data_IF_978036732416
#
_entry.id   IF_978036732416
#
_cell.length_a   1.000
_cell.length_b   1.000
_cell.length_c   1.000
_cell.angle_alpha   90.00
_cell.angle_beta   90.00
_cell.angle_gamma   90.00
#
_symmetry.space_group_name_H-M   'P 1'
#
loop_
_entity.id
_entity.type
_entity.pdbx_description
1 polymer ?
#
# COMPACT_ATOMS: atom_id res chain seq x y z
N UNK A 1 -7.38 16.52 -17.68
CA UNK A 1 -5.32 16.02 -17.77
C UNK A 1 -5.22 14.61 -17.28
N UNK A 2 -5.71 14.61 -15.81
CA UNK A 2 -5.36 12.88 -15.61
C UNK A 2 -5.42 11.87 -15.92
N UNK A 3 -5.70 11.68 -17.26
CA UNK A 3 -6.31 10.48 -17.64
C UNK A 3 -4.91 9.58 -18.47
N UNK A 4 -3.92 10.28 -19.21
CA UNK A 4 -2.84 9.74 -19.49
C UNK A 4 -1.48 9.05 -18.28
N UNK A 5 -1.44 9.71 -17.69
CA UNK A 5 -0.24 9.12 -16.21
C UNK A 5 -1.41 7.68 -15.59
N UNK A 6 -2.83 7.58 -15.83
CA UNK A 6 -3.42 6.56 -15.41
C UNK A 6 -3.25 5.20 -16.11
N UNK A 7 -3.36 5.45 -17.28
CA UNK A 7 -3.02 4.54 -18.24
C UNK A 7 -1.64 3.75 -18.08
N UNK A 8 -0.33 4.28 -17.44
CA UNK A 8 0.89 4.23 -17.40
C UNK A 8 0.91 2.69 -16.10
N UNK A 9 0.26 2.94 -15.46
CA UNK A 9 -0.69 2.09 -14.36
C UNK A 9 -0.80 0.87 -14.44
N UNK A 10 -1.36 0.79 -15.21
CA UNK A 10 -2.12 -0.47 -16.31
C UNK A 10 -0.73 -1.65 -16.76
N UNK A 11 -0.05 -1.39 -17.13
CA UNK A 11 0.85 -1.98 -17.71
C UNK A 11 1.77 -2.63 -16.47
N UNK A 12 1.99 -2.05 -15.02
CA UNK A 12 2.38 -2.03 -14.04
C UNK A 12 1.35 -3.06 -13.07
N UNK A 13 0.39 -3.11 -13.28
CA UNK A 13 -0.56 -3.59 -12.87
C UNK A 13 -1.30 -5.20 -13.38
N UNK A 14 -0.94 -5.27 -14.59
CA UNK A 14 -0.55 -6.20 -15.37
C UNK A 14 0.00 -7.21 -15.45
N UNK A 15 1.97 -6.88 -15.31
CA UNK A 15 3.18 -7.15 -14.73
C UNK A 15 2.43 -7.79 -13.65
N UNK A 16 2.03 -7.23 -12.72
CA UNK A 16 1.96 -7.63 -11.34
C UNK A 16 1.17 -9.12 -11.43
N UNK A 17 0.10 -8.81 -11.63
CA UNK A 17 -0.75 -10.13 -12.54
C UNK A 17 -0.25 -11.32 -13.02
N UNK A 18 0.68 -10.82 -14.42
CA UNK A 18 1.08 -12.05 -15.26
C UNK A 18 2.85 -12.31 -13.70
N UNK A 19 3.12 -11.87 -12.89
CA UNK A 19 3.83 -12.35 -11.98
C UNK A 19 3.56 -13.22 -10.79
N UNK A 20 2.23 -12.84 -10.42
CA UNK A 20 1.55 -13.80 -9.39
C UNK A 20 1.35 -15.04 -10.04
N UNK A 21 0.20 -14.87 -11.06
CA UNK A 21 0.47 -15.57 -11.83
C UNK A 21 1.55 -16.79 -12.33
N UNK A 22 2.50 -16.62 -13.10
CA UNK A 22 3.85 -17.41 -13.07
C UNK A 22 4.37 -17.91 -11.91
N UNK A 23 4.54 -17.22 -10.63
CA UNK A 23 4.88 -17.64 -9.57
C UNK A 23 3.96 -18.76 -8.75
N UNK A 24 2.86 -18.61 -8.62
CA UNK A 24 1.69 -19.58 -8.25
C UNK A 24 1.83 -20.67 -9.40
N UNK A 25 1.91 -20.61 -10.58
CA UNK A 25 2.36 -21.67 -11.14
C UNK A 25 3.16 -22.55 -11.04
N UNK A 26 4.29 -21.96 -10.64
CA UNK A 26 5.59 -22.72 -10.35
C UNK A 26 5.64 -23.37 -8.85
N UNK A 27 4.98 -22.55 -8.04
CA UNK A 27 4.41 -22.93 -6.76
C UNK A 27 3.86 -24.48 -6.38
N UNK A 28 2.08 -24.22 -7.69
CA UNK A 28 1.45 -25.31 -6.85
C UNK A 28 0.53 -25.57 -8.66
N UNK A 29 0.93 -25.14 -9.12
CA UNK A 29 0.49 -25.71 -10.44
C UNK A 29 -0.20 -24.38 -11.58
N UNK A 30 -0.59 -24.70 -12.71
CA UNK A 30 -1.33 -23.92 -13.51
C UNK A 30 -2.58 -23.77 -12.84
N UNK A 31 -3.56 -24.78 -12.06
CA UNK A 31 -4.58 -24.06 -11.59
C UNK A 31 -4.71 -22.58 -10.50
N UNK A 32 -3.79 -23.33 -10.17
CA UNK A 32 -3.23 -22.34 -9.06
C UNK A 32 -2.80 -20.89 -9.56
N UNK A 33 -2.51 -20.75 -10.72
CA UNK A 33 -2.29 -19.89 -11.69
C UNK A 33 -2.86 -18.46 -11.58
N UNK A 34 -3.96 -19.53 -12.73
CA UNK A 34 -5.12 -19.11 -13.17
C UNK A 34 -6.11 -18.56 -12.15
N UNK A 35 -6.13 -19.49 -10.73
CA UNK A 35 -6.81 -18.62 -9.57
C UNK A 35 -6.24 -17.69 -8.88
N UNK A 36 -5.11 -17.56 -8.50
CA UNK A 36 -4.63 -16.96 -8.00
C UNK A 36 -4.42 -15.49 -8.83
N UNK A 37 -4.54 -15.71 -10.34
CA UNK A 37 -4.88 -14.35 -10.76
C UNK A 37 -6.47 -13.69 -10.90
N UNK A 38 -7.28 -14.76 -11.18
CA UNK A 38 -8.49 -14.43 -10.90
C UNK A 38 -8.76 -13.55 -9.65
N UNK A 39 -8.14 -14.18 -8.57
CA UNK A 39 -8.06 -13.00 -7.22
C UNK A 39 -7.88 -11.94 -7.57
N UNK A 40 -6.79 -11.92 -8.19
CA UNK A 40 -6.03 -10.51 -8.30
C UNK A 40 -7.19 -9.65 -9.01
N UNK A 41 -7.68 -9.61 -10.58
CA UNK A 41 -8.72 -9.38 -11.25
C UNK A 41 -9.72 -8.89 -10.62
N UNK A 42 -10.18 -9.60 -9.48
CA UNK A 42 -11.57 -9.56 -9.32
C UNK A 42 -11.37 -8.58 -7.58
N UNK A 43 -10.63 -8.93 -7.28
CA UNK A 43 -10.23 -7.77 -5.56
C UNK A 43 -10.42 -6.28 -5.41
N UNK A 44 -11.87 -5.51 -5.48
CA UNK A 44 -12.09 -4.51 -5.18
C UNK A 44 -10.84 -3.24 -5.03
N UNK A 45 -10.52 -4.28 -3.88
CA UNK A 45 -9.21 -2.98 -3.17
C UNK A 45 -7.81 -3.19 -4.31
N UNK A 46 -7.50 -4.40 -5.54
CA UNK A 46 -6.56 -4.09 -6.57
C UNK A 46 -6.70 -3.04 -7.39
N UNK A 47 -8.48 -3.34 -8.21
CA UNK A 47 -9.01 -2.23 -8.91
C UNK A 47 -9.11 -1.26 -8.50
N UNK A 48 -9.09 -0.51 -7.08
CA UNK A 48 -9.00 0.62 -7.04
C UNK A 48 -7.83 1.14 -7.25
N UNK A 49 -6.77 0.81 -6.88
CA UNK A 49 -5.49 0.85 -6.71
C UNK A 49 -4.65 0.72 -7.92
N UNK A 50 -5.11 -0.48 -8.54
CA UNK A 50 -4.48 -0.59 -9.78
C UNK A 50 -4.66 0.42 -11.42
N UNK A 51 -4.92 1.67 -10.68
CA UNK A 51 -5.24 2.91 -11.97
C UNK A 51 -5.09 3.85 -11.09
N UNK A 52 -4.30 4.18 -10.25
CA UNK A 52 -3.75 5.40 -9.65
C UNK A 52 -2.76 5.19 -9.57
N UNK A 53 -1.68 6.45 -9.70
CA UNK A 53 -1.01 7.00 -9.70
C UNK A 53 0.01 7.63 -8.51
N UNK A 54 -0.01 6.22 -7.63
CA UNK A 54 1.42 6.06 -6.74
C UNK A 54 2.17 5.01 -6.69
N UNK A 55 3.03 5.45 -5.87
CA UNK A 55 4.32 3.93 -5.96
C UNK A 55 3.43 2.68 -5.02
N UNK A 56 2.29 2.46 -4.73
CA UNK A 56 2.09 1.16 -4.08
C UNK A 56 2.06 0.06 -4.89
N UNK A 57 1.09 0.33 -5.96
CA UNK A 57 1.02 -1.15 -6.99
C UNK A 57 2.37 -1.41 -7.36
N UNK A 58 3.27 -0.49 -8.00
CA UNK A 58 4.80 -1.02 -8.13
C UNK A 58 5.65 -1.06 -6.84
N UNK A 59 5.31 -0.60 -6.07
CA UNK A 59 5.83 -1.26 -4.73
C UNK A 59 5.47 -3.04 -4.59
N UNK A 60 4.59 -3.43 -4.87
CA UNK A 60 4.08 -4.95 -4.71
C UNK A 60 4.50 -5.66 -5.65
N UNK A 61 4.81 -5.36 -6.63
CA UNK A 61 5.43 -5.63 -7.63
C UNK A 61 6.54 -6.11 -7.69
N UNK A 62 7.40 -5.04 -6.99
CA UNK A 62 9.16 -4.64 -6.64
C UNK A 62 9.16 -5.98 -5.29
N UNK A 63 8.18 -5.82 -4.43
CA UNK A 63 8.12 -6.83 -3.76
C UNK A 63 7.98 -8.44 -4.15
N UNK A 64 6.89 -8.63 -4.44
CA UNK A 64 7.04 -10.18 -5.18
C UNK A 64 8.11 -10.21 -6.21
N UNK A 65 8.38 -9.48 -6.87
CA UNK A 65 9.92 -9.79 -8.36
C UNK A 65 10.97 -10.11 -7.04
N UNK A 66 11.07 -9.20 -6.03
CA UNK A 66 12.51 -9.38 -5.26
C UNK A 66 12.55 -11.11 -4.11
N UNK A 67 11.04 -11.42 -4.21
CA UNK A 67 10.66 -12.88 -3.41
C UNK A 67 11.28 -13.95 -4.19
N UNK A 68 10.37 -13.68 -5.84
CA UNK A 68 10.68 -14.71 -6.47
C UNK A 68 12.11 -14.70 -6.88
N UNK A 69 12.94 -13.71 -7.30
CA UNK A 69 14.15 -13.82 -7.58
C UNK A 69 14.87 -14.32 -6.29
N UNK A 70 14.64 -14.11 -5.08
CA UNK A 70 15.33 -14.83 -4.10
C UNK A 70 15.14 -16.43 -3.47
N UNK A 71 13.74 -16.77 -4.08
CA UNK A 71 13.01 -18.01 -4.33
C UNK A 71 14.18 -18.67 -5.36
N UNK A 72 14.54 -18.09 -6.75
CA UNK A 72 15.44 -18.60 -7.97
C UNK A 72 16.90 -18.73 -7.32
N UNK A 73 17.29 -17.32 -6.38
CA UNK A 73 18.65 -18.10 -6.27
C UNK A 73 18.95 -18.92 -5.18
N UNK A 74 17.86 -18.75 -4.36
CA UNK A 74 17.88 -20.37 -3.24
C UNK A 74 18.00 -21.45 -3.88
N UNK A 75 17.13 -21.91 -4.67
CA UNK A 75 16.89 -23.04 -5.35
C UNK A 75 18.47 -23.65 -6.33
N UNK A 76 18.76 -22.74 -7.10
CA UNK A 76 19.71 -22.88 -7.33
C UNK A 76 21.08 -21.68 -7.28
N UNK A 77 21.64 -21.33 -6.54
CA UNK A 77 22.94 -20.20 -6.61
C UNK A 77 23.60 -20.87 -7.74
N UNK A 78 23.61 -18.73 -8.34
CA UNK A 78 24.63 -18.59 -9.37
C UNK A 78 24.48 -17.05 -9.74
N UNK A 79 25.75 -16.82 -9.62
CA UNK A 79 26.26 -15.00 -10.21
C UNK A 79 25.46 -14.52 -10.34
N UNK A 80 24.63 -14.83 -11.57
CA UNK A 80 23.69 -14.23 -12.81
C UNK A 80 22.32 -13.71 -11.75
N UNK A 81 21.94 -14.60 -10.81
CA UNK A 81 20.92 -14.95 -10.13
C UNK A 81 20.85 -14.10 -8.71
N UNK A 82 22.21 -13.81 -7.79
CA UNK A 82 22.64 -13.24 -7.37
C UNK A 82 22.86 -11.48 -7.75
N UNK A 83 22.97 -11.01 -9.33
CA UNK A 83 23.41 -9.80 -10.24
C UNK A 83 21.82 -9.79 -10.22
N UNK A 84 20.65 -10.56 -10.41
CA UNK A 84 19.32 -10.20 -10.69
C UNK A 84 18.50 -9.97 -9.00
N UNK A 85 18.77 -10.71 -8.55
CA UNK A 85 18.25 -10.51 -6.61
C UNK A 85 19.05 -8.78 -6.02
N UNK A 86 20.35 -8.44 -6.51
CA UNK A 86 20.68 -7.09 -6.11
C UNK A 86 19.82 -6.31 -7.22
N UNK A 87 19.82 -6.41 -8.67
CA UNK A 87 18.89 -5.38 -9.34
C UNK A 87 17.21 -5.30 -8.56
N UNK A 88 17.10 -6.30 -8.37
CA UNK A 88 15.49 -6.71 -7.99
C UNK A 88 15.33 -5.66 -6.30
N UNK A 89 16.29 -5.75 -5.59
CA UNK A 89 16.65 -5.43 -4.48
C UNK A 89 16.32 -3.66 -4.77
N UNK A 90 16.94 -3.52 -5.29
CA UNK A 90 17.56 -2.37 -5.71
C UNK A 90 16.56 -1.40 -6.22
N UNK A 91 15.72 -2.24 -7.64
CA UNK A 91 14.62 -1.44 -8.36
C UNK A 91 13.50 -1.12 -7.24
N UNK A 92 13.55 -2.40 -5.85
CA UNK A 92 11.93 -2.33 -5.18
C UNK A 92 12.44 -0.56 -4.30
N UNK A 93 14.24 -0.47 -3.49
CA UNK A 93 14.03 1.00 -2.96
C UNK A 93 13.74 2.09 -3.51
N UNK A 94 14.04 2.31 -4.82
CA UNK A 94 13.97 3.48 -5.61
C UNK A 94 12.45 3.29 -6.10
N UNK A 95 11.84 2.48 -6.37
CA UNK A 95 10.16 2.87 -6.56
C UNK A 95 9.58 2.77 -5.42
N UNK A 96 9.67 2.29 -4.23
CA UNK A 96 9.33 2.82 -2.80
C UNK A 96 10.20 2.83 -1.93
N UNK A 97 10.58 3.49 -0.74
CA UNK A 97 11.31 3.88 0.19
C UNK A 97 11.67 2.67 1.60
N UNK A 98 10.24 2.45 1.60
CA UNK A 98 9.95 1.36 2.64
C UNK A 98 10.19 0.08 2.45
N UNK A 99 10.34 -0.66 0.86
CA UNK A 99 10.88 -1.25 0.47
C UNK A 99 12.40 -2.05 1.06
N UNK A 100 12.89 -0.63 1.97
CA UNK A 100 14.12 -0.53 2.92
C UNK A 100 14.44 -2.34 3.21
N UNK A 101 12.87 -2.51 3.88
CA UNK A 101 12.87 -3.71 4.99
C UNK A 101 13.77 -5.17 3.88
N UNK A 102 13.94 -5.20 2.71
CA UNK A 102 14.12 -6.20 1.60
C UNK A 102 15.85 -6.20 1.69
N UNK A 103 16.37 -5.26 2.15
CA UNK A 103 18.24 -5.23 1.89
C UNK A 103 18.40 -6.18 3.16
N UNK A 104 18.56 -6.11 4.53
CA UNK A 104 18.93 -7.05 5.34
C UNK A 104 18.87 -8.60 5.09
N UNK A 105 17.69 -8.93 4.30
CA UNK A 105 17.77 -9.99 3.64
C UNK A 105 18.81 -10.62 2.67
N UNK A 106 19.27 -9.34 1.69
CA UNK A 106 20.92 -10.25 0.99
C UNK A 106 21.64 -10.64 2.19
N UNK A 107 22.58 -9.82 2.90
CA UNK A 107 23.61 -10.20 3.94
C UNK A 107 23.15 -11.59 4.54
N UNK A 108 22.06 -11.97 4.98
CA UNK A 108 20.84 -12.91 5.74
C UNK A 108 21.48 -14.50 4.65
N UNK A 109 20.79 -14.05 3.52
CA UNK A 109 20.80 -15.31 2.47
C UNK A 109 22.30 -15.85 2.13
N UNK A 110 23.08 -14.72 1.97
CA UNK A 110 24.51 -15.13 1.57
C UNK A 110 24.97 -15.27 2.95
N UNK A 111 24.99 -14.98 3.96
CA UNK A 111 25.61 -15.76 5.28
C UNK A 111 24.68 -16.97 5.62
N UNK A 112 23.59 -17.12 4.81
CA UNK A 112 23.21 -18.92 5.14
C UNK A 112 23.60 -20.02 4.32
N UNK A 113 24.32 -18.91 3.29
CA UNK A 113 24.51 -19.64 2.08
C UNK A 113 26.04 -20.44 2.00
N UNK A 114 26.74 -19.84 3.23
CA UNK A 114 27.83 -19.79 3.24
C UNK A 114 28.04 -21.11 4.73
N UNK A 115 26.81 -21.71 5.22
CA UNK A 115 26.99 -22.41 5.58
C UNK A 115 26.89 -24.02 5.31
N UNK A 116 25.70 -23.37 4.14
CA UNK A 116 25.25 -24.19 3.06
C UNK A 116 26.36 -25.29 1.96
N UNK A 117 27.32 -24.45 1.83
CA UNK A 117 28.81 -24.38 1.04
C UNK A 117 29.34 -25.20 1.38
N UNK A 118 30.32 -26.45 0.84
CA UNK A 118 31.00 -27.07 1.68
C UNK A 118 32.69 -25.72 1.99
N UNK A 119 33.61 -26.56 2.90
CA UNK A 119 34.60 -25.56 2.77
C UNK A 119 35.55 -25.07 1.76
N UNK A 120 35.33 -26.08 0.76
CA UNK A 120 36.46 -25.18 -1.00
C UNK A 120 35.60 -24.27 -1.34
N UNK A 121 34.31 -23.94 -0.76
CA UNK A 121 33.42 -22.71 -2.08
C UNK A 121 32.93 -21.95 -1.23
N UNK A 122 33.05 -21.90 -0.07
CA UNK A 122 33.14 -20.92 0.82
C UNK A 122 33.38 -19.16 0.56
N UNK A 123 34.19 -18.89 -0.36
CA UNK A 123 34.14 -17.74 -1.04
C UNK A 123 33.11 -17.28 -1.83
N UNK A 124 32.56 -18.25 -2.64
CA UNK A 124 31.84 -18.38 -3.69
C UNK A 124 29.83 -17.44 -3.23
N UNK A 125 29.53 -17.36 -2.00
CA UNK A 125 28.84 -16.41 -1.35
C UNK A 125 28.67 -14.98 -0.91
N UNK A 126 29.95 -14.98 -0.97
CA UNK A 126 30.99 -13.61 -0.39
C UNK A 126 30.95 -13.07 -2.30
N UNK A 127 31.43 -14.06 -2.48
CA UNK A 127 31.37 -13.25 -4.65
C UNK A 127 30.14 -12.43 -4.85
N UNK A 128 29.08 -13.47 -4.54
CA UNK A 128 27.47 -12.76 -5.27
C UNK A 128 27.31 -11.98 -4.02
N UNK A 129 27.13 -12.37 -3.14
CA UNK A 129 26.79 -11.01 -2.04
C UNK A 129 27.51 -9.65 -2.62
N UNK A 130 29.08 -9.16 -2.86
CA UNK A 130 29.49 -8.11 -3.18
C UNK A 130 28.85 -8.05 -4.65
N UNK A 131 28.55 -8.69 -5.57
CA UNK A 131 28.01 -8.92 -6.84
C UNK A 131 26.25 -8.26 -6.94
N UNK A 132 25.72 -8.87 -6.07
CA UNK A 132 24.73 -8.10 -5.58
C UNK A 132 24.18 -6.88 -4.63
N UNK A 133 24.89 -6.86 -3.95
CA UNK A 133 25.23 -5.48 -3.50
C UNK A 133 25.62 -4.01 -4.48
N UNK A 134 26.84 -4.43 -5.60
CA UNK A 134 27.25 -3.62 -6.41
C UNK A 134 26.21 -3.17 -7.25
N UNK A 135 25.28 -4.56 -7.70
CA UNK A 135 23.89 -4.04 -8.59
C UNK A 135 23.32 -2.99 -7.63
N UNK A 136 22.67 -3.49 -6.41
CA UNK A 136 21.87 -2.45 -5.89
C UNK A 136 22.11 -1.31 -5.67
N UNK A 137 23.70 -1.01 -5.40
CA UNK A 137 23.95 0.49 -5.30
C UNK A 137 24.21 0.94 -7.03
N UNK A 138 24.28 0.36 -7.65
CA UNK A 138 23.96 1.03 -9.03
C UNK A 138 22.87 1.26 -9.78
N UNK A 139 21.96 0.21 -9.37
CA UNK A 139 20.28 0.49 -9.24
C UNK A 139 20.26 2.06 -9.58
N UNK A 140 20.20 2.00 -7.78
CA UNK A 140 20.10 3.08 -6.80
C UNK A 140 20.83 4.67 -7.51
N UNK A 141 21.84 4.65 -8.21
CA UNK A 141 22.97 6.10 -8.73
C UNK A 141 22.39 5.44 -10.05
N UNK A 142 22.06 4.83 -10.55
CA UNK A 142 21.44 5.19 -12.20
C UNK A 142 19.84 5.92 -12.17
N UNK A 143 19.20 5.37 -11.36
CA UNK A 143 18.18 6.36 -11.21
C UNK A 143 18.18 7.45 -10.62
N UNK A 144 19.20 7.91 -10.30
CA UNK A 144 19.18 9.32 -10.08
C UNK A 144 20.50 10.08 -10.81
N UNK A 145 20.64 9.55 -12.18
CA UNK A 145 21.96 9.97 -12.82
C UNK A 145 23.32 9.80 -12.24
N UNK A 146 23.75 9.09 -11.17
CA UNK A 146 24.77 9.17 -11.01
C UNK A 146 24.61 11.02 -9.86
N UNK A 147 23.79 11.62 -10.13
CA UNK A 147 23.69 13.28 -9.38
C UNK A 147 23.34 13.27 -7.68
N UNK A 148 24.47 14.19 -7.06
CA UNK A 148 24.59 13.76 -5.47
C UNK A 148 24.91 15.26 -5.07
N UNK A 149 23.70 16.65 -5.87
CA UNK A 149 23.53 17.68 -5.08
C UNK A 149 23.81 17.81 -3.55
N UNK A 150 23.99 18.94 -3.07
CA UNK A 150 23.95 18.94 -1.50
C UNK A 150 22.66 19.42 -1.35
N UNK A 151 22.15 19.10 -0.23
CA UNK A 151 20.91 19.51 0.28
C UNK A 151 20.39 21.32 0.56
N UNK A 152 19.57 22.28 -0.41
CA UNK A 152 19.60 22.93 -0.23
C UNK A 152 18.90 23.75 1.22
N UNK A 153 18.97 25.06 1.34
CA UNK A 153 18.37 25.43 2.64
C UNK A 153 17.33 25.42 2.66
N UNK A 154 15.85 25.06 1.94
CA UNK A 154 14.60 24.24 2.44
C UNK A 154 14.53 22.97 2.99
N UNK A 155 15.70 22.63 2.61
CA UNK A 155 15.68 20.95 3.38
C UNK A 155 16.26 20.61 4.31
N UNK A 156 17.03 22.08 4.77
CA UNK A 156 17.59 21.93 5.92
C UNK A 156 17.22 22.57 7.17
N UNK A 157 16.34 23.38 6.60
CA UNK A 157 15.14 24.37 7.03
C UNK A 157 14.27 23.19 7.75
N UNK A 158 13.76 21.90 6.79
CA UNK A 158 12.75 21.09 6.93
C UNK A 158 13.47 20.33 8.05
N UNK A 159 14.80 20.11 7.62
CA UNK A 159 15.18 18.82 8.90
C UNK A 159 15.51 19.27 9.78
N UNK A 160 15.63 21.07 9.98
CA UNK A 160 15.97 21.42 11.74
C UNK A 160 14.36 21.83 12.14
N UNK A 161 13.53 21.94 11.59
CA UNK A 161 11.69 21.51 11.89
C UNK A 161 11.36 20.54 12.88
N UNK A 162 11.83 19.22 12.13
CA UNK A 162 11.86 17.97 12.04
C UNK A 162 12.66 17.27 13.26
N UNK A 163 13.45 17.82 13.98
CA UNK A 163 14.68 17.33 14.49
C UNK A 163 15.63 18.39 15.92
N UNK A 164 15.53 17.67 16.94
CA UNK A 164 15.88 18.32 17.70
C UNK A 164 17.75 18.41 17.72
N UNK A 165 18.89 17.42 16.58
CA UNK A 165 19.78 17.40 16.32
C UNK A 165 20.03 16.93 14.72
N UNK A 166 19.58 18.57 14.14
CA UNK A 166 19.70 18.80 12.51
C UNK A 166 20.95 18.05 12.19
N UNK A 167 21.80 18.45 12.80
CA UNK A 167 23.11 18.55 12.29
C UNK A 167 23.91 16.59 11.98
N UNK A 168 23.49 16.23 13.37
CA UNK A 168 23.53 14.48 13.10
C UNK A 168 22.62 13.86 11.81
N UNK A 169 21.89 14.51 11.42
CA UNK A 169 21.07 13.97 10.52
C UNK A 169 21.91 14.36 8.98
N UNK A 170 22.23 15.53 8.93
CA UNK A 170 22.74 16.24 7.50
C UNK A 170 24.63 15.25 8.08
N UNK A 171 24.91 15.20 8.53
CA UNK A 171 25.97 13.86 8.93
C UNK A 171 26.04 12.73 8.33
N UNK A 172 25.25 11.88 9.09
CA UNK A 172 24.40 10.97 8.58
C UNK A 172 23.80 10.67 7.24
N UNK A 173 23.20 11.98 6.52
CA UNK A 173 23.32 11.63 4.89
C UNK A 173 24.47 11.57 3.62
N UNK A 174 25.27 12.91 4.94
CA UNK A 174 26.49 13.70 4.09
C UNK A 174 27.65 12.78 3.63
N UNK A 175 27.90 11.57 5.17
CA UNK A 175 28.66 10.49 5.01
C UNK A 175 28.66 9.68 3.95
N UNK A 176 27.41 8.83 3.64
CA UNK A 176 27.64 8.15 2.92
C UNK A 176 27.01 8.85 1.20
N UNK A 177 26.98 10.32 0.91
CA UNK A 177 26.37 10.47 0.10
C UNK A 177 27.69 10.54 -1.08
N UNK A 178 29.32 10.47 -0.45
CA UNK A 178 30.09 10.38 -1.45
C UNK A 178 29.57 8.54 -2.26
N UNK A 179 29.03 8.02 -1.63
CA UNK A 179 28.78 6.79 -2.83
C UNK A 179 27.01 6.39 -2.87
N UNK A 180 26.20 7.04 -2.30
CA UNK A 180 24.42 7.03 -2.52
C UNK A 180 24.44 8.29 -2.88
N UNK A 181 23.19 8.44 -3.92
CA UNK A 181 22.48 10.09 -4.14
C UNK A 181 21.64 10.36 -2.46
N UNK A 182 22.37 11.97 -2.86
CA UNK A 182 21.96 12.63 -1.53
C UNK A 182 20.74 12.72 -1.11
N UNK A 183 19.64 12.72 -2.26
CA UNK A 183 18.27 13.03 -2.29
C UNK A 183 17.47 11.36 -2.08
N UNK A 184 18.02 10.45 -2.46
CA UNK A 184 17.90 8.80 -1.82
C UNK A 184 17.56 8.90 -0.54
N UNK A 185 18.77 9.34 0.19
CA UNK A 185 19.16 9.30 1.56
C UNK A 185 18.31 10.19 2.25
N UNK A 186 17.94 11.27 1.68
CA UNK A 186 16.70 12.32 2.15
C UNK A 186 15.63 11.82 2.21
N UNK A 187 14.88 11.17 1.09
CA UNK A 187 14.18 10.43 1.28
C UNK A 187 14.09 9.12 2.28
N UNK A 188 14.86 8.78 2.68
CA UNK A 188 14.64 7.70 3.99
C UNK A 188 14.56 7.99 4.84
N UNK A 189 15.35 9.08 5.04
CA UNK A 189 15.05 9.72 6.38
C UNK A 189 13.70 10.58 6.34
N UNK A 190 13.06 11.20 5.38
CA UNK A 190 11.62 11.88 5.14
C UNK A 190 10.70 11.09 5.86
N UNK A 191 10.48 9.54 5.60
CA UNK A 191 9.95 8.22 5.86
C UNK A 191 9.86 8.00 7.37
N UNK A 192 11.22 7.82 7.43
CA UNK A 192 11.49 7.44 8.72
C UNK A 192 10.85 8.27 10.08
N UNK A 193 11.52 9.70 9.81
CA UNK A 193 11.03 10.98 10.81
C UNK A 193 9.67 11.15 10.31
N UNK A 194 8.84 10.99 9.03
CA UNK A 194 7.07 10.89 8.77
C UNK A 194 6.91 9.78 10.07
N UNK A 195 7.44 8.09 9.89
CA UNK A 195 6.72 7.13 11.00
C UNK A 195 7.37 7.69 12.43
N UNK A 196 8.39 8.56 12.70
CA UNK A 196 8.27 8.34 14.18
C UNK A 196 7.65 9.19 14.74
N UNK A 197 6.83 10.65 13.72
CA UNK A 197 6.47 11.33 14.55
C UNK A 197 5.04 11.15 14.14
N UNK A 198 4.63 9.96 12.95
CA UNK A 198 3.31 9.72 13.30
C UNK A 198 2.32 10.52 12.01
N UNK A 199 1.43 10.06 11.77
CA UNK A 199 0.29 10.57 11.00
C UNK A 199 -1.12 10.89 11.12
N UNK A 200 -2.03 11.63 11.11
CA UNK A 200 -3.25 12.19 11.52
C UNK A 200 -4.17 11.08 10.76
N UNK A 201 -4.75 10.11 11.76
CA UNK A 201 -5.69 8.60 10.71
C UNK A 201 -6.88 8.39 11.80
N UNK A 202 -7.63 7.61 11.31
CA UNK A 202 -8.82 6.98 11.79
C UNK A 202 -8.92 5.55 11.77
N UNK A 203 -9.38 4.93 12.92
CA UNK A 203 -9.80 3.64 12.43
C UNK A 203 -10.65 3.40 13.67
N UNK A 204 -12.12 3.07 12.72
CA UNK A 204 -13.13 2.43 13.64
C UNK A 204 -13.86 3.63 15.12
N UNK A 205 -14.05 5.17 14.39
CA UNK A 205 -14.60 6.12 14.62
C UNK A 205 -13.60 6.35 15.61
N UNK A 206 -12.45 6.07 16.00
CA UNK A 206 -11.43 6.92 16.80
C UNK A 206 -10.15 7.49 15.88
N UNK A 207 -9.84 8.57 16.20
CA UNK A 207 -8.75 9.50 15.44
C UNK A 207 -7.47 9.53 16.68
N UNK A 208 -6.55 9.56 15.63
CA UNK A 208 -5.10 9.93 16.51
C UNK A 208 -3.89 10.01 15.55
N UNK A 209 -2.97 10.35 15.98
CA UNK A 209 -1.31 10.67 14.89
C UNK A 209 -0.52 9.93 15.50
N UNK A 210 -0.61 8.47 16.42
CA UNK A 210 0.18 7.46 16.28
C UNK A 210 -0.45 6.38 16.10
N UNK A 211 -1.24 6.23 15.11
CA UNK A 211 -1.44 4.91 14.56
C UNK A 211 -1.89 3.76 15.78
N UNK A 212 -2.01 2.54 15.02
CA UNK A 212 -2.56 1.29 15.60
C UNK A 212 -2.33 0.67 15.04
N UNK A 213 -1.50 -0.74 16.15
CA UNK A 213 -0.86 -1.52 15.59
C UNK A 213 -1.50 -2.81 15.18
N UNK A 214 -2.90 -2.45 14.87
CA UNK A 214 -4.37 -3.63 14.02
C UNK A 214 -4.49 -2.82 13.20
N UNK A 215 -4.10 -1.76 13.13
CA UNK A 215 -4.90 -1.19 11.64
C UNK A 215 -4.76 -1.62 10.86
N UNK A 216 -3.87 -2.35 10.05
CA UNK A 216 -3.93 -3.15 8.70
C UNK A 216 -4.69 -4.52 8.87
N UNK A 217 -5.00 -5.34 9.68
CA UNK A 217 -5.52 -6.23 10.25
C UNK A 217 -7.15 -5.85 9.54
N UNK A 218 -7.55 -4.60 10.87
CA UNK A 218 -8.34 -4.34 10.48
C UNK A 218 -9.00 -3.49 8.81
N UNK A 219 -8.18 -2.93 7.94
CA UNK A 219 -7.92 -2.45 7.15
C UNK A 219 -8.61 -3.37 6.30
N UNK A 220 -7.48 -4.80 5.94
CA UNK A 220 -7.33 -5.57 5.32
C UNK A 220 -8.98 -6.86 5.64
N UNK A 221 -9.67 -6.64 6.69
CA UNK A 221 -10.58 -8.06 6.70
C UNK A 221 -11.62 -6.60 6.33
N UNK A 222 -12.10 -5.12 6.17
CA UNK A 222 -12.88 -4.51 6.19
C UNK A 222 -12.96 -4.45 4.02
N UNK A 223 -11.61 -4.41 3.44
CA UNK A 223 -11.63 -3.81 2.28
C UNK A 223 -11.45 -5.01 1.12
N UNK A 224 -11.53 -5.94 2.10
CA UNK A 224 -11.82 -7.19 0.77
C UNK A 224 -12.72 -7.66 0.55
N UNK A 225 -13.27 -8.63 -0.21
CA UNK A 225 -14.15 -9.67 -0.67
C UNK A 225 -14.38 -10.66 0.80
N UNK A 226 -15.15 -11.09 1.08
CA UNK A 226 -15.64 -11.76 2.25
C UNK A 226 -14.86 -13.18 1.76
N UNK A 227 -15.15 -13.52 0.68
CA UNK A 227 -15.02 -14.46 -0.24
C UNK A 227 -13.01 -14.70 -0.38
N UNK A 228 -12.49 -13.60 -0.61
CA UNK A 228 -11.04 -13.33 -0.59
C UNK A 228 -10.81 -13.95 0.74
N UNK A 229 -11.10 -12.89 1.77
CA UNK A 229 -10.56 -12.94 3.00
C UNK A 229 -10.92 -14.56 4.00
N UNK A 230 -11.69 -15.13 3.41
CA UNK A 230 -11.84 -16.61 4.12
C UNK A 230 -11.02 -17.27 3.31
N UNK A 231 -11.18 -17.40 2.05
CA UNK A 231 -9.41 -18.25 1.47
C UNK A 231 -8.34 -17.79 1.85
N UNK A 232 -7.77 -16.37 1.67
CA UNK A 232 -7.08 -15.75 2.65
C UNK A 232 -6.55 -16.53 4.05
N UNK A 233 -7.58 -16.82 5.17
CA UNK A 233 -7.35 -17.23 6.36
C UNK A 233 -7.04 -19.02 6.06
N UNK A 234 -8.06 -19.31 5.40
CA UNK A 234 -7.87 -21.16 5.47
C UNK A 234 -6.86 -21.52 4.42
N UNK A 235 -6.13 -20.79 3.45
CA UNK A 235 -4.64 -20.51 2.51
C UNK A 235 -3.67 -20.78 3.61
N UNK A 236 -3.97 -19.53 4.59
CA UNK A 236 -2.64 -19.49 5.71
C UNK A 236 -2.49 -20.35 6.59
N UNK A 237 -3.53 -20.73 7.15
CA UNK A 237 -3.62 -22.04 8.12
C UNK A 237 -3.13 -23.13 7.55
N UNK A 238 -3.46 -23.74 6.28
CA UNK A 238 -3.22 -24.68 5.36
C UNK A 238 -1.54 -24.90 4.88
N UNK A 239 -1.20 -23.33 4.68
CA UNK A 239 0.52 -23.17 4.43
C UNK A 239 1.34 -23.30 5.36
N UNK A 240 0.76 -22.91 6.61
CA UNK A 240 1.42 -23.06 8.21
C UNK A 240 1.77 -24.18 8.25
N UNK A 241 0.43 -25.14 8.20
CA UNK A 241 0.50 -26.46 8.33
C UNK A 241 1.05 -27.63 7.52
N UNK A 242 1.25 -26.97 6.12
CA UNK A 242 2.28 -27.69 5.61
C UNK A 242 3.72 -27.34 5.44
N UNK A 243 4.05 -26.08 5.88
CA UNK A 243 5.52 -26.07 6.82
C UNK A 243 5.71 -26.70 7.94
N UNK A 244 5.14 -26.94 8.60
CA UNK A 244 5.33 -27.45 10.12
C UNK A 244 4.86 -29.17 9.98
N UNK A 245 3.85 -29.77 9.15
CA UNK A 245 4.36 -31.16 8.32
C UNK A 245 5.41 -31.55 7.52
N UNK A 246 5.29 -30.84 6.57
CA UNK A 246 5.41 -31.48 5.13
C UNK A 246 7.45 -30.49 5.16
N UNK A 247 7.85 -29.79 5.74
CA UNK A 247 8.91 -29.06 5.57
C UNK A 247 9.04 -28.08 3.96
N UNK A 248 8.05 -27.98 3.77
CA UNK A 248 7.62 -27.46 2.35
C UNK A 248 7.87 -25.73 2.20
N UNK A 249 9.49 -25.87 1.34
CA UNK A 249 10.55 -24.43 1.18
C UNK A 249 9.57 -23.88 0.26
N UNK A 250 8.52 -24.56 -0.66
CA UNK A 250 7.45 -23.62 -1.49
C UNK A 250 6.56 -22.42 -0.27
N UNK A 251 6.19 -23.11 0.82
CA UNK A 251 5.30 -22.57 1.32
C UNK A 251 5.96 -21.62 2.31
N UNK A 252 6.81 -21.98 2.30
CA UNK A 252 7.99 -21.00 3.23
C UNK A 252 7.83 -19.90 2.67
N UNK A 253 8.40 -19.56 1.70
CA UNK A 253 8.90 -18.63 0.06
C UNK A 253 7.60 -17.71 -0.30
N UNK A 254 6.07 -18.11 0.14
CA UNK A 254 5.28 -17.31 0.27
C UNK A 254 4.87 -16.91 1.46
N UNK A 255 5.32 -17.50 2.28
CA UNK A 255 4.52 -16.92 4.13
C UNK A 255 5.74 -15.94 4.90
N UNK A 256 6.90 -16.59 4.33
CA UNK A 256 8.30 -15.82 4.81
C UNK A 256 7.66 -13.51 4.50
N UNK A 257 7.72 -13.63 3.26
CA UNK A 257 7.29 -12.03 2.66
C UNK A 257 6.18 -11.76 3.49
N UNK A 258 4.84 -12.43 3.63
CA UNK A 258 3.87 -11.99 4.27
C UNK A 258 4.14 -11.51 5.68
N UNK A 259 4.83 -12.75 6.52
CA UNK A 259 5.26 -12.33 7.44
C UNK A 259 5.89 -10.86 7.96
N UNK A 260 7.34 -11.00 7.22
CA UNK A 260 8.31 -9.70 7.14
C UNK A 260 7.37 -8.66 7.12
N UNK A 261 6.35 -8.18 6.25
CA UNK A 261 5.77 -7.26 5.64
C UNK A 261 4.99 -6.82 6.70
N UNK A 262 3.83 -7.63 7.04
CA UNK A 262 3.28 -7.76 8.41
C UNK A 262 3.73 -7.35 8.79
N UNK A 263 4.75 -7.58 9.88
CA UNK A 263 5.91 -7.23 11.15
C UNK A 263 6.45 -5.63 10.75
N UNK A 264 6.70 -5.34 9.59
CA UNK A 264 6.62 -4.53 9.42
C UNK A 264 5.61 -3.16 9.96
N UNK A 265 4.76 -3.35 8.72
CA UNK A 265 3.19 -2.84 8.77
C UNK A 265 2.64 -2.23 10.12
N UNK A 266 2.62 -3.49 10.86
CA UNK A 266 2.21 -3.46 12.95
C UNK A 266 2.81 -2.38 13.06
N UNK A 267 4.23 -2.10 12.95
CA UNK A 267 5.18 -1.27 13.58
C UNK A 267 5.43 0.66 12.79
N UNK A 268 4.20 0.53 11.99
CA UNK A 268 4.16 1.63 11.33
C UNK A 268 3.01 2.32 11.94
N UNK A 269 3.58 3.58 12.36
CA UNK A 269 2.57 5.15 12.71
C UNK A 269 2.12 5.40 11.46
N UNK A 270 2.13 5.47 10.01
CA UNK A 270 1.50 5.52 8.82
C UNK A 270 0.28 5.13 8.97
N UNK A 271 -1.16 5.24 9.53
CA UNK A 271 -1.95 4.54 9.03
C UNK A 271 -3.11 5.12 8.06
N UNK A 272 -2.94 5.10 7.10
CA UNK A 272 -3.47 6.29 6.14
C UNK A 272 -4.51 5.23 4.68
N UNK A 273 -3.89 4.24 4.83
CA UNK A 273 -4.64 3.44 3.72
C UNK A 273 -4.06 2.10 3.68
N UNK A 274 -5.47 1.21 3.33
CA UNK A 274 -4.93 -0.44 3.00
C UNK A 274 -3.75 -0.28 1.64
N UNK A 275 -3.72 0.66 1.12
CA UNK A 275 -2.82 0.44 0.07
C UNK A 275 -1.24 0.52 0.17
N UNK A 276 -1.15 1.07 1.77
CA UNK A 276 0.59 0.71 2.10
C UNK A 276 0.76 -1.03 2.20
N UNK A 277 -0.41 -2.09 2.43
CA UNK A 277 -0.46 -3.32 2.89
C UNK A 277 -0.32 -4.31 1.66
N UNK A 278 -0.17 -3.23 0.15
CA UNK A 278 -0.44 -4.17 -1.00
C UNK A 278 0.51 -5.32 -0.93
N UNK A 279 1.61 -4.75 -0.76
CA UNK A 279 2.70 -5.85 -0.70
C UNK A 279 2.70 -7.26 -0.57
N UNK A 280 1.42 -7.55 0.56
CA UNK A 280 0.92 -9.02 1.15
C UNK A 280 0.22 -9.58 -0.14
N UNK A 281 -0.73 -8.75 -0.55
CA UNK A 281 -1.98 -9.40 -1.30
C UNK A 281 -1.60 -10.12 -2.61
N UNK A 282 -0.42 -9.91 -3.24
CA UNK A 282 0.06 -11.03 -4.25
C UNK A 282 0.22 -12.58 -3.67
N UNK A 283 0.86 -12.43 -2.50
CA UNK A 283 1.00 -13.25 -1.85
C UNK A 283 -0.09 -14.37 -1.41
N UNK A 284 -1.35 -13.67 -1.14
CA UNK A 284 -2.14 -14.25 -0.33
C UNK A 284 -3.01 -14.52 -1.72
N UNK A 285 -2.88 -14.22 -2.98
CA UNK A 285 -3.50 -14.50 -4.22
C UNK A 285 -3.15 -15.80 -4.27
N UNK A 286 -1.30 -15.93 -4.08
CA UNK A 286 -0.88 -17.19 -4.82
C UNK A 286 -1.41 -17.77 -3.78
N UNK A 287 -1.16 -17.75 -2.30
CA UNK A 287 -1.76 -19.30 -1.18
C UNK A 287 -2.89 -19.26 -1.66
N UNK A 288 -4.44 -18.14 -1.75
CA UNK A 288 -5.42 -18.93 -2.06
C UNK A 288 -5.58 -19.72 -3.68
N UNK A 289 -4.71 -19.56 -4.66
CA UNK A 289 -4.70 -20.52 -5.99
C UNK A 289 -4.40 -21.67 -5.23
N UNK A 290 -3.20 -21.57 -4.62
CA UNK A 290 -2.52 -23.04 -4.21
C UNK A 290 -3.43 -24.03 -3.26
N UNK A 291 -4.20 -23.32 -3.18
CA UNK A 291 -5.27 -24.03 -1.72
C UNK A 291 -6.29 -24.67 -2.67
N UNK A 292 -6.98 -24.03 -3.22
CA UNK A 292 -8.42 -24.17 -4.47
C UNK A 292 -7.27 -25.37 -5.27
N UNK A 293 -6.04 -25.07 -5.83
CA UNK A 293 -5.91 -25.93 -6.74
C UNK A 293 -5.60 -27.61 -5.91
N UNK A 294 -5.24 -27.46 -4.32
CA UNK A 294 -4.77 -28.83 -3.52
C UNK A 294 -6.44 -29.51 -3.03
N UNK A 295 -7.47 -28.68 -3.19
CA UNK A 295 -8.81 -29.30 -2.98
C UNK A 295 -9.18 -30.10 -4.34
N UNK A 296 -9.38 -29.32 -5.46
CA UNK A 296 -9.39 -29.85 -6.85
C UNK A 296 -8.90 -31.06 -7.09
N UNK A 297 -7.84 -31.14 -6.86
CA UNK A 297 -7.08 -32.14 -7.12
C UNK A 297 -6.96 -33.56 -5.99
N UNK A 298 -7.68 -33.31 -4.72
CA UNK A 298 -8.19 -33.75 -3.62
C UNK A 298 -9.79 -34.47 -3.99
N UNK A 299 -10.36 -33.44 -4.20
CA UNK A 299 -12.02 -33.54 -4.72
C UNK A 299 -12.24 -32.94 -5.75
N UNK A 300 -12.48 -33.09 -6.67
CA UNK A 300 -12.93 -32.35 -7.75
C UNK A 300 -13.79 -31.35 -7.89
N UNK A 301 -14.89 -32.15 -7.38
CA UNK A 301 -16.74 -31.38 -7.54
C UNK A 301 -16.52 -30.50 -5.81
N UNK A 302 -16.25 -31.01 -5.14
CA UNK A 302 -15.78 -29.75 -3.82
C UNK A 302 -15.22 -28.46 -4.64
N UNK A 303 -13.41 -28.91 -5.06
CA UNK A 303 -12.90 -27.61 -5.81
C UNK A 303 -13.47 -27.05 -6.09
N UNK A 304 -14.70 -27.18 -7.29
CA UNK A 304 -15.08 -26.91 -8.70
C UNK A 304 -15.96 -25.91 -7.98
N UNK A 305 -17.16 -26.43 -7.07
CA UNK A 305 -17.90 -25.70 -6.08
C UNK A 305 -17.22 -24.37 -5.30
N UNK A 306 -15.83 -24.95 -4.69
CA UNK A 306 -15.96 -24.00 -3.88
C UNK A 306 -15.08 -22.95 -4.71
N UNK A 307 -14.20 -23.33 -5.42
CA UNK A 307 -13.81 -22.25 -6.61
C UNK A 307 -14.72 -21.27 -6.98
N UNK A 308 -15.76 -21.78 -7.68
CA UNK A 308 -16.96 -20.91 -8.55
C UNK A 308 -17.51 -20.09 -7.38
N UNK A 309 -17.86 -20.43 -6.06
CA UNK A 309 -18.63 -19.90 -5.35
C UNK A 309 -17.79 -18.50 -4.88
N UNK A 310 -16.70 -19.03 -4.68
CA UNK A 310 -15.46 -17.78 -4.28
C UNK A 310 -15.34 -16.68 -5.25
N UNK A 311 -15.37 -17.32 -6.28
CA UNK A 311 -15.10 -16.21 -7.32
C UNK A 311 -16.32 -15.66 -8.15
N UNK A 312 -17.36 -16.30 -7.63
CA UNK A 312 -18.87 -15.73 -8.34
C UNK A 312 -18.93 -14.51 -7.20
N UNK A 313 -19.00 -14.74 -5.87
CA UNK A 313 -19.02 -13.30 -4.67
C UNK A 313 -18.31 -12.30 -5.29
N UNK A 314 -16.87 -12.79 -5.30
CA UNK A 314 -15.73 -11.65 -5.84
C UNK A 314 -16.40 -10.93 -6.81
N UNK A 315 -17.10 -11.67 -8.24
CA UNK A 315 -17.07 -10.98 -9.26
C UNK A 315 -18.19 -10.02 -8.93
N UNK A 316 -19.03 -10.56 -8.16
CA UNK A 316 -20.60 -10.11 -7.94
C UNK A 316 -19.99 -8.69 -6.99
N UNK A 317 -19.04 -8.47 -6.05
CA UNK A 317 -18.64 -7.57 -5.65
C UNK A 317 -18.11 -6.59 -6.23
N UNK A 318 -16.89 -6.82 -7.12
CA UNK A 318 -15.90 -6.34 -8.16
C UNK A 318 -17.18 -5.33 -9.08
N UNK A 319 -18.76 -5.74 -9.71
CA UNK A 319 -19.52 -5.65 -10.85
C UNK A 319 -20.38 -4.46 -9.77
N UNK A 320 -20.82 -4.57 -8.42
CA UNK A 320 -21.75 -4.16 -7.78
C UNK A 320 -21.23 -3.16 -7.40
N UNK A 321 -20.21 -2.71 -6.98
CA UNK A 321 -18.96 -1.67 -6.59
C UNK A 321 -18.29 -0.98 -7.51
N UNK A 322 -18.57 -1.22 -8.84
CA UNK A 322 -17.87 -0.29 -10.10
C UNK A 322 -18.91 0.88 -9.94
N UNK A 323 -18.20 2.06 -9.95
CA UNK A 323 -16.84 2.27 -10.42
C UNK A 323 -16.00 2.91 -8.76
N UNK A 324 -16.96 2.77 -8.04
CA UNK A 324 -16.52 3.29 -6.71
C UNK A 324 -15.41 2.37 -5.99
N UNK A 325 -14.51 1.97 -6.31
CA UNK A 325 -13.98 1.08 -5.92
C UNK A 325 -13.13 1.54 -4.59
N UNK A 326 -12.58 2.48 -4.33
CA UNK A 326 -11.91 3.42 -3.72
C UNK A 326 -12.91 3.33 -1.99
N UNK A 327 -13.53 3.24 -2.38
CA UNK A 327 -14.64 3.47 -0.70
C UNK A 327 -14.95 2.44 -0.31
N UNK A 328 -14.88 1.11 -0.95
CA UNK A 328 -15.45 -0.24 -1.54
C UNK A 328 -15.25 -0.59 0.33
N UNK A 329 -16.19 -1.20 1.20
CA UNK A 329 -16.35 -1.83 2.19
C UNK A 329 -16.89 -3.23 2.02
N UNK A 330 -16.72 -4.12 2.29
CA UNK A 330 -17.42 -5.20 2.63
C UNK A 330 -18.42 -5.00 3.91
N UNK A 331 -18.94 -6.20 4.15
CA UNK A 331 -20.33 -6.49 4.83
C UNK A 331 -20.17 -6.67 6.08
N UNK A 332 -18.82 -6.64 6.63
CA UNK A 332 -18.37 -6.58 8.00
C UNK A 332 -18.55 -4.90 8.32
N UNK A 333 -18.69 -4.03 7.41
CA UNK A 333 -18.96 -2.90 8.18
C UNK A 333 -20.85 -2.21 7.03
N UNK A 334 -20.93 -1.87 8.80
CA UNK A 334 -22.76 -1.61 8.51
C UNK A 334 -22.94 -0.28 8.51
N UNK A 335 -22.02 0.61 8.94
CA UNK A 335 -21.70 2.08 8.87
C UNK A 335 -21.88 2.83 7.67
N UNK A 336 -21.72 4.02 7.25
CA UNK A 336 -20.46 4.81 6.80
C UNK A 336 -19.52 4.81 6.66
N UNK A 337 -18.43 4.42 5.36
CA UNK A 337 -17.51 4.07 5.21
C UNK A 337 -16.57 5.21 6.02
N UNK A 338 -16.78 6.43 6.10
CA UNK A 338 -15.83 7.26 6.76
C UNK A 338 -15.57 6.87 8.52
N UNK A 339 -16.15 6.12 8.79
CA UNK A 339 -17.02 5.89 10.24
C UNK A 339 -15.81 5.17 10.74
N UNK A 340 -14.72 4.13 10.05
CA UNK A 340 -14.59 3.09 9.46
C UNK A 340 -13.25 2.88 9.40
N UNK A 341 -12.88 3.81 8.01
CA UNK A 341 -11.53 3.62 7.69
C UNK A 341 -11.38 5.68 6.86
N UNK A 342 -10.79 6.01 6.63
CA UNK A 342 -10.62 7.11 6.58
C UNK A 342 -9.28 7.14 5.18
N UNK A 343 -9.13 8.83 4.51
CA UNK A 343 -8.22 9.27 4.07
C UNK A 343 -8.12 8.04 2.20
N UNK A 344 -6.83 7.30 1.90
CA UNK A 344 -6.62 7.23 0.93
C UNK A 344 -7.84 5.45 0.91
N UNK A 345 -8.21 5.13 1.92
CA UNK A 345 -9.47 3.97 1.99
C UNK A 345 -10.67 4.48 2.00
N UNK A 346 -10.99 5.90 1.18
CA UNK A 346 -12.24 6.13 0.93
C UNK A 346 -12.66 7.21 -0.30
N UNK A 347 -11.63 8.35 -0.38
CA UNK A 347 -11.21 9.36 -1.28
C UNK A 347 -10.12 9.31 -1.40
N UNK A 348 -9.81 9.89 -2.73
CA UNK A 348 -8.56 10.63 -3.24
C UNK A 348 -9.00 11.89 -3.70
N UNK A 349 -10.07 12.59 -3.60
CA UNK A 349 -10.91 13.66 -4.14
C UNK A 349 -11.29 12.91 -5.74
N UNK A 350 -10.99 11.76 -6.31
CA UNK A 350 -11.29 11.23 -7.28
C UNK A 350 -13.01 11.41 -8.02
N UNK A 351 -13.62 11.25 -6.74
CA UNK A 351 -15.06 11.73 -7.38
C UNK A 351 -15.54 13.11 -7.29
N UNK A 352 -15.06 14.05 -6.54
CA UNK A 352 -15.44 15.34 -7.06
C UNK A 352 -14.86 15.48 -8.49
N UNK A 353 -13.89 15.27 -9.23
CA UNK A 353 -13.89 15.15 -10.65
C UNK A 353 -14.69 14.89 -11.15
N UNK A 354 -15.52 13.70 -10.86
CA UNK A 354 -16.46 12.83 -11.45
C UNK A 354 -17.99 13.63 -11.57
N UNK A 355 -18.46 14.09 -10.24
CA UNK A 355 -19.67 15.61 -10.18
C UNK A 355 -19.94 16.43 -11.20
N UNK A 356 -18.85 16.91 -11.76
CA UNK A 356 -18.74 17.82 -12.10
C UNK A 356 -17.91 18.34 -13.35
N UNK A 357 -17.48 17.31 -14.10
CA UNK A 357 -16.94 17.26 -15.70
C UNK A 357 -15.22 17.93 -15.24
N UNK A 358 -14.80 18.21 -14.14
CA UNK A 358 -13.66 18.45 -13.48
C UNK A 358 -13.22 19.74 -13.45
N UNK A 359 -12.15 20.17 -12.40
CA UNK A 359 -12.38 21.93 -11.90
C UNK A 359 -12.65 23.18 -12.94
N UNK A 360 -11.93 22.98 -14.24
CA UNK A 360 -12.54 24.18 -15.16
C UNK A 360 -13.94 24.21 -15.43
N UNK A 361 -14.58 22.96 -15.58
CA UNK A 361 -16.17 22.85 -16.01
C UNK A 361 -16.87 23.34 -14.25
N UNK A 362 -16.06 22.85 -13.54
CA UNK A 362 -17.15 23.66 -11.54
C UNK A 362 -17.63 24.81 -12.26
N UNK A 363 -16.47 25.75 -12.32
CA UNK A 363 -16.72 27.36 -12.61
C UNK A 363 -17.79 27.95 -13.36
N UNK A 364 -17.59 27.26 -14.51
CA UNK A 364 -18.80 27.58 -15.78
C UNK A 364 -19.88 27.01 -15.10
N UNK A 365 -20.04 26.02 -14.03
CA UNK A 365 -21.56 25.59 -13.26
C UNK A 365 -21.73 25.96 -12.36
N UNK A 366 -21.10 27.15 -11.76
CA UNK A 366 -20.90 27.97 -10.95
C UNK A 366 -20.93 28.00 -9.71
N UNK A 367 -19.77 26.91 -9.45
CA UNK A 367 -19.36 25.77 -8.56
C UNK A 367 -17.72 26.20 -8.41
N UNK A 368 -17.93 27.06 -7.02
CA UNK A 368 -16.14 27.35 -6.94
C UNK A 368 -15.85 26.34 -5.30
N UNK A 369 -13.95 25.98 -5.64
CA UNK A 369 -13.58 25.69 -4.88
C UNK A 369 -13.27 26.39 -3.68
N UNK A 370 -13.97 26.55 -2.53
CA UNK A 370 -13.29 27.10 -1.23
C UNK A 370 -12.33 26.17 -0.77
N UNK A 371 -11.65 27.30 -0.16
CA UNK A 371 -10.66 26.37 0.82
C UNK A 371 -11.36 26.60 2.00
N UNK A 372 -12.35 25.83 2.68
CA UNK A 372 -12.50 26.26 3.77
C UNK A 372 -11.48 26.46 5.07
N UNK A 373 -10.22 26.31 5.01
CA UNK A 373 -9.17 26.81 5.57
C UNK A 373 -8.62 28.32 5.80
N UNK A 374 -9.12 28.74 4.76
CA UNK A 374 -8.12 30.19 4.07
C UNK A 374 -8.99 31.32 5.14
N UNK A 375 -8.42 32.12 5.82
CA UNK A 375 -8.74 33.36 6.20
C UNK A 375 -9.63 34.36 5.47
N UNK A 376 -10.70 34.47 6.20
CA UNK A 376 -12.48 34.97 5.60
C UNK A 376 -13.72 34.20 5.64
N UNK A 377 -14.35 35.19 5.98
CA UNK A 377 -15.82 34.21 6.01
C UNK A 377 -16.22 33.33 4.07
N UNK A 378 -17.00 32.19 4.87
CA UNK A 378 -17.04 31.45 3.97
C UNK A 378 -18.13 31.94 3.04
N UNK A 379 -18.62 32.16 1.48
CA UNK A 379 -19.58 32.54 0.75
C UNK A 379 -20.91 31.89 1.29
N UNK A 380 -22.16 33.28 1.15
CA UNK A 380 -22.96 32.67 1.20
C UNK A 380 -23.59 30.97 0.30
N UNK A 381 -24.16 30.26 0.63
CA UNK A 381 -24.14 28.93 0.38
C UNK A 381 -25.88 27.96 0.47
N UNK A 382 -26.88 27.52 -0.01
CA UNK A 382 -27.82 26.63 0.45
C UNK A 382 -27.04 25.38 0.61
N UNK A 383 -25.51 24.99 -0.13
CA UNK A 383 -25.47 23.85 0.21
C UNK A 383 -23.90 23.79 0.19
N UNK A 384 -23.55 22.68 1.31
CA UNK A 384 -21.98 22.13 1.47
C UNK A 384 -21.87 20.65 1.19
N UNK A 385 -20.93 20.11 0.44
CA UNK A 385 -20.41 19.33 -0.41
C UNK A 385 -18.67 18.95 0.77
N UNK A 386 -19.05 18.00 1.51
CA UNK A 386 -17.54 17.34 2.77
C UNK A 386 -17.58 16.41 2.01
N UNK A 387 -16.12 15.98 1.96
CA UNK A 387 -15.67 14.64 1.56
C UNK A 387 -15.07 13.92 2.67
N UNK A 388 -15.37 12.48 2.78
CA UNK A 388 -15.67 11.31 3.82
C UNK A 388 -14.37 11.60 4.77
N UNK A 389 -12.90 11.98 4.42
CA UNK A 389 -12.08 12.16 5.17
C UNK A 389 -12.29 13.30 6.12
N UNK A 390 -12.91 14.37 5.76
CA UNK A 390 -13.01 15.13 6.31
C UNK A 390 -14.12 15.09 7.08
N UNK A 391 -15.12 14.67 7.27
CA UNK A 391 -16.31 14.19 7.91
C UNK A 391 -15.87 13.56 8.64
N UNK A 392 -15.08 12.32 8.70
CA UNK A 392 -13.88 11.53 9.42
C UNK A 392 -13.66 12.43 10.81
N UNK A 393 -12.72 13.54 10.07
CA UNK A 393 -11.86 14.53 10.99
C UNK A 393 -10.22 14.37 10.47
N UNK A 394 -9.95 12.70 9.78
CA UNK A 394 -8.27 12.58 9.97
C UNK A 394 -7.75 13.65 9.13
N UNK A 395 -8.32 13.93 7.92
CA UNK A 395 -7.75 14.81 6.72
C UNK A 395 -7.89 16.35 6.69
N UNK A 396 -8.51 16.50 8.34
CA UNK A 396 -8.60 18.29 8.61
C UNK A 396 -7.18 18.91 9.23
N UNK A 397 -6.76 19.36 8.24
CA UNK A 397 -4.98 20.10 8.91
C UNK A 397 -5.22 20.67 9.90
N UNK A 398 -4.03 20.91 11.07
CA UNK A 398 -3.94 22.07 12.16
C UNK A 398 -4.17 23.41 11.62
N UNK A 399 -4.83 24.03 12.06
CA UNK A 399 -5.11 25.25 12.16
C UNK A 399 -3.81 26.16 13.42
N UNK A 400 -4.15 27.58 13.15
CA UNK A 400 -3.54 28.37 13.84
C UNK A 400 -4.28 28.48 15.30
N UNK A 401 -3.66 29.31 16.34
CA UNK A 401 -4.48 29.90 17.31
C UNK A 401 -5.74 30.12 17.41
N UNK A 402 -7.36 29.69 18.08
CA UNK A 402 -8.37 30.24 17.86
C UNK A 402 -9.15 29.84 16.84
N UNK A 403 -8.51 29.20 15.48
CA UNK A 403 -8.85 28.28 14.65
C UNK A 403 -9.79 27.29 14.46
N UNK A 404 -10.15 26.95 15.70
CA UNK A 404 -10.82 25.49 15.77
C UNK A 404 -10.32 24.64 15.69
N UNK A 405 -9.32 24.41 15.35
CA UNK A 405 -8.26 23.00 14.90
C UNK A 405 -7.10 23.62 15.70
N UNK A 406 -7.04 23.99 16.48
CA UNK A 406 -5.38 24.44 17.37
C UNK A 406 -5.19 23.07 18.34
N UNK A 407 -6.33 22.02 18.43
CA UNK A 407 -5.81 20.86 19.22
C UNK A 407 -6.61 19.77 18.29
N UNK A 408 -5.78 18.36 18.53
CA UNK A 408 -6.57 16.95 17.87
C UNK A 408 -7.44 16.87 18.06
N UNK A 409 -8.39 17.38 18.87
CA UNK A 409 -9.73 17.26 19.61
C UNK A 409 -10.92 18.23 18.58
N UNK A 410 -10.26 19.53 18.61
CA UNK A 410 -10.87 20.12 17.76
C UNK A 410 -10.82 19.96 16.29
N UNK A 411 -10.18 19.65 15.57
CA UNK A 411 -9.33 18.91 14.89
C UNK A 411 -10.28 18.00 13.75
N UNK A 412 -10.54 17.38 14.81
CA UNK A 412 -10.84 16.06 14.21
C UNK A 412 -12.37 15.91 14.58
N UNK A 413 -12.92 17.08 15.38
CA UNK A 413 -14.62 17.76 15.12
C UNK A 413 -14.85 18.79 14.72
N UNK A 414 -14.59 19.00 13.44
CA UNK A 414 -14.39 20.26 13.10
C UNK A 414 -15.84 20.38 12.47
N UNK A 415 -15.98 19.04 11.72
CA UNK A 415 -17.50 19.05 10.73
C UNK A 415 -18.19 17.70 11.80
N UNK A 416 -18.27 17.74 12.93
CA UNK A 416 -18.88 16.78 13.53
C UNK A 416 -20.21 16.89 13.44
N UNK A 417 -20.88 18.53 13.55
CA UNK A 417 -22.39 18.27 13.58
C UNK A 417 -23.00 18.26 12.10
N UNK A 418 -22.16 17.78 11.06
CA UNK A 418 -22.81 17.11 9.77
C UNK A 418 -23.09 15.68 10.14
N UNK A 419 -22.03 14.97 10.89
CA UNK A 419 -22.15 13.26 11.11
C UNK A 419 -23.09 12.54 11.37
N UNK A 420 -24.30 13.51 12.53
CA UNK A 420 -25.43 13.35 12.14
C UNK A 420 -26.43 13.54 11.81
N UNK A 421 -26.19 14.30 10.66
CA UNK A 421 -27.29 15.15 9.38
C UNK A 421 -27.51 14.32 8.44
N UNK A 422 -28.64 14.14 7.83
CA UNK A 422 -28.84 12.79 6.63
C UNK A 422 -28.39 14.02 5.68
N UNK A 423 -27.53 13.25 4.74
CA UNK A 423 -26.98 14.11 3.56
C UNK A 423 -28.28 13.85 2.62
N UNK A 424 -28.13 15.21 1.68
CA UNK A 424 -29.25 15.00 0.63
C UNK A 424 -29.03 14.12 -0.88
N UNK A 425 -27.43 14.18 -0.60
CA UNK A 425 -27.14 13.20 -1.77
C UNK A 425 -25.57 13.22 -1.43
N UNK A 426 -25.23 11.48 -1.47
CA UNK A 426 -23.92 11.11 -1.74
C UNK A 426 -23.14 10.75 -2.75
N UNK A 427 -22.45 11.35 -3.51
CA UNK A 427 -21.18 10.75 -4.97
C UNK A 427 -20.37 10.12 -4.72
N UNK A 428 -20.05 9.19 -5.06
CA UNK A 428 -18.99 8.19 -5.51
C UNK A 428 -18.61 7.41 -4.14
N UNK A 429 -20.06 7.90 -3.10
CA UNK A 429 -19.41 6.60 -1.53
C UNK A 429 -19.02 7.79 -0.67
N UNK A 430 -18.45 8.80 -1.31
CA UNK A 430 -17.26 9.76 -0.59
C UNK A 430 -17.24 11.51 -0.25
N UNK A 431 -18.53 11.42 -1.25
CA UNK A 431 -18.64 13.23 -1.07
C UNK A 431 -20.23 13.14 -0.54
N UNK A 432 -20.21 13.84 0.53
CA UNK A 432 -21.58 13.85 1.10
C UNK A 432 -21.79 15.77 1.08
N UNK A 433 -22.86 15.38 0.41
CA UNK A 433 -24.16 17.03 0.19
C UNK A 433 -25.03 17.41 1.46
N UNK A 434 -24.65 18.24 1.76
CA UNK A 434 -25.62 18.55 2.66
C UNK A 434 -26.41 20.39 2.74
N UNK A 435 -27.63 20.27 2.78
CA UNK A 435 -28.16 21.85 3.03
C UNK A 435 -27.70 22.57 4.25
N UNK A 436 -27.49 23.82 3.72
CA UNK A 436 -27.75 24.44 4.48
C UNK A 436 -29.23 25.40 5.10
N UNK A 437 -29.68 25.37 5.18
CA UNK A 437 -30.99 26.23 5.42
C UNK A 437 -30.94 27.43 5.72
N UNK A 438 -31.38 28.32 4.72
CA UNK A 438 -31.39 29.71 5.34
C UNK A 438 -32.15 29.90 6.82
N UNK A 439 -31.11 30.51 7.88
CA UNK A 439 -31.56 31.27 8.78
C UNK A 439 -33.14 31.58 9.03
N UNK A 440 -33.73 30.89 9.03
CA UNK A 440 -35.12 31.42 9.38
C UNK A 440 -35.93 30.29 10.05
N UNK A 441 -36.33 29.89 11.09
CA UNK A 441 -36.98 29.69 11.92
C UNK A 441 -36.81 30.31 13.32
#
# INVERSE_FOLDING_TARGET
MAFWPRIMMVPVTLALGLLVFLYARKLFGMAAGLLALAFLCLEPTILAHGRIVHTDVPGALAYLAFFFLLHRYIERPSFNRAVWLGAGGGLATITKFSMIVLLPLLPLTFFIQTFRSGSRERTRPALHFGAALLMVLLVINVAYFFERPPLNATDRAITAGQSQQPERILSWIGAPAKGLPTYFLFGLYNVAAHNQYGHAASLLGMQGTKGWWYYFPVALALKTTISFLFISIVSLVWSVYRVVRDRSIGHVAVLAPIALYCAAAMTSHINIGVRHFLPVFPFLFILGGGFLQAVLIRRRSAGVALAAVVLAWSLFEAVRVFPDYTAYLNQLARGPEWHYLSDSNVEWGDDVHALLGGWLSMSYLGVEYLNLFAEGEPPETDYVAIGASFLNGSTVPFGGPNSGRDTDEQRANYFAAYRTRVPEAIFGRSIYLYRIGNRGQ
#
